data_IF_741941413289
#
_entry.id   IF_741941413289
#
_cell.length_a   1.000
_cell.length_b   1.000
_cell.length_c   1.000
_cell.angle_alpha   90.00
_cell.angle_beta   90.00
_cell.angle_gamma   90.00
#
_symmetry.space_group_name_H-M   'P 1'
#
loop_
_entity.id
_entity.type
_entity.pdbx_description
1 polymer ?
#
# COMPACT_ATOMS: atom_id res chain seq x y z
N UNK A 1 -21.52 24.98 3.01
CA UNK A 1 -22.50 24.22 2.15
C UNK A 1 -22.43 22.64 2.00
N UNK A 2 -24.37 21.99 2.68
CA UNK A 2 -24.09 20.72 3.00
C UNK A 2 -23.95 20.17 1.22
N UNK A 3 -23.22 19.24 1.21
CA UNK A 3 -23.25 18.25 0.23
C UNK A 3 -24.61 17.40 0.22
N UNK A 4 -25.42 17.68 -0.91
CA UNK A 4 -26.66 16.63 -0.63
C UNK A 4 -26.15 15.23 -1.99
N UNK A 5 -26.51 14.18 -0.61
CA UNK A 5 -26.40 12.99 -1.12
C UNK A 5 -27.62 12.23 -1.17
N UNK A 6 -27.65 11.70 -2.19
CA UNK A 6 -29.05 10.51 -2.50
C UNK A 6 -28.36 9.03 -3.11
N UNK A 7 -29.24 8.53 -2.35
CA UNK A 7 -29.15 6.77 -3.03
C UNK A 7 -30.18 6.15 -3.48
N UNK A 8 -29.78 5.91 -4.97
CA UNK A 8 -30.35 5.00 -6.10
C UNK A 8 -30.53 3.40 -6.08
N UNK A 9 -31.72 2.85 -5.93
CA UNK A 9 -31.65 1.73 -5.64
C UNK A 9 -32.02 0.89 -7.24
N UNK A 10 -31.17 0.48 -7.47
CA UNK A 10 -31.19 -0.06 -9.32
C UNK A 10 -31.87 -1.65 -9.25
N UNK A 11 -32.68 -2.25 -9.85
CA UNK A 11 -32.88 -3.78 -10.60
C UNK A 11 -32.04 -3.42 -11.76
N UNK A 12 -31.53 -4.76 -12.07
CA UNK A 12 -31.29 -5.12 -13.70
C UNK A 12 -32.46 -6.34 -13.90
N UNK A 13 -33.08 -6.00 -15.50
CA UNK A 13 -34.27 -6.42 -15.68
C UNK A 13 -34.64 -6.59 -17.51
N UNK A 14 -34.70 -7.23 -17.80
CA UNK A 14 -35.13 -6.96 -19.46
C UNK A 14 -33.82 -6.59 -19.99
N UNK A 15 -32.30 -6.40 -19.86
CA UNK A 15 -31.27 -5.83 -20.57
C UNK A 15 -30.76 -4.84 -19.87
N UNK A 16 -31.61 -4.04 -19.10
CA UNK A 16 -31.74 -2.44 -18.84
C UNK A 16 -31.53 -2.59 -16.96
N UNK A 17 -31.20 -1.17 -16.31
CA UNK A 17 -31.04 -0.84 -15.28
C UNK A 17 -32.37 -0.26 -15.10
N UNK A 18 -33.03 -0.30 -13.84
CA UNK A 18 -34.10 0.33 -13.91
C UNK A 18 -33.92 1.05 -12.10
N UNK A 19 -34.37 2.09 -12.27
CA UNK A 19 -34.62 2.78 -10.41
C UNK A 19 -35.94 1.90 -9.89
N UNK A 20 -35.68 1.60 -8.90
CA UNK A 20 -36.95 0.98 -7.67
C UNK A 20 -36.88 2.21 -6.88
N UNK A 21 -36.41 2.89 -6.41
CA UNK A 21 -36.21 4.19 -5.09
C UNK A 21 -35.53 4.81 -4.90
N UNK A 22 -35.50 5.79 -4.16
CA UNK A 22 -34.80 6.75 -3.91
C UNK A 22 -34.53 7.04 -2.19
N UNK A 23 -33.32 7.22 -1.70
CA UNK A 23 -33.08 6.95 -0.06
C UNK A 23 -32.26 8.39 -0.34
N UNK A 24 -32.33 8.82 1.20
CA UNK A 24 -31.45 9.69 2.29
C UNK A 24 -30.96 9.00 3.33
N UNK A 25 -30.64 7.68 3.45
CA UNK A 25 -29.88 6.84 4.38
C UNK A 25 -29.50 5.87 3.40
N UNK A 26 -28.02 5.36 3.53
CA UNK A 26 -27.30 5.01 2.97
C UNK A 26 -28.11 3.37 3.56
N UNK A 27 -28.04 2.95 4.63
CA UNK A 27 -28.07 1.81 5.56
C UNK A 27 -29.70 1.71 4.99
N UNK A 28 -30.46 2.12 5.21
CA UNK A 28 -32.03 2.09 4.40
C UNK A 28 -31.97 1.31 2.94
N UNK A 29 -30.77 1.95 2.12
CA UNK A 29 -31.02 1.85 0.97
C UNK A 29 -30.22 0.56 0.51
N UNK A 30 -29.11 -0.14 1.21
CA UNK A 30 -28.44 -1.16 1.67
C UNK A 30 -29.67 -2.31 2.00
N UNK A 31 -30.15 -2.28 2.79
CA UNK A 31 -31.21 -3.36 3.47
C UNK A 31 -31.81 -3.68 2.71
N UNK A 32 -32.80 -2.66 1.95
CA UNK A 32 -33.71 -2.50 0.89
C UNK A 32 -33.11 -3.62 -0.13
N UNK A 33 -32.10 -3.04 -0.50
CA UNK A 33 -31.27 -3.79 -2.23
C UNK A 33 -31.14 -5.03 -1.62
N UNK A 34 -30.58 -5.16 -0.38
CA UNK A 34 -30.08 -6.61 -0.06
C UNK A 34 -31.88 -7.92 0.27
N UNK A 35 -32.61 -7.22 1.03
CA UNK A 35 -34.23 -7.76 1.01
C UNK A 35 -34.36 -7.92 -0.41
N UNK A 36 -34.40 -7.30 -1.25
CA UNK A 36 -34.27 -7.22 -2.90
C UNK A 36 -33.94 -8.53 -3.58
N UNK A 37 -32.78 -8.79 -3.44
CA UNK A 37 -31.73 -9.59 -3.40
C UNK A 37 -31.91 -10.81 -3.19
N UNK A 38 -32.51 -10.86 -1.45
CA UNK A 38 -32.61 -12.66 -1.58
C UNK A 38 -34.16 -13.13 -2.05
N UNK A 39 -35.30 -12.25 -2.45
CA UNK A 39 -36.10 -12.26 -3.24
C UNK A 39 -35.71 -13.69 -4.47
N UNK A 40 -34.73 -12.73 -5.06
CA UNK A 40 -33.55 -13.57 -6.16
C UNK A 40 -34.91 -13.49 -7.17
N UNK A 41 -35.87 -12.65 -7.62
CA UNK A 41 -36.59 -12.03 -8.63
C UNK A 41 -35.65 -11.08 -9.45
N UNK A 42 -34.40 -10.31 -9.06
CA UNK A 42 -33.85 -9.55 -9.96
C UNK A 42 -32.47 -10.67 -10.43
N UNK A 43 -31.82 -10.26 -11.50
CA UNK A 43 -30.52 -11.03 -12.00
C UNK A 43 -29.53 -10.03 -11.30
N UNK A 44 -29.55 -8.87 -10.98
CA UNK A 44 -28.49 -8.21 -10.73
C UNK A 44 -29.45 -6.88 -9.87
N UNK A 45 -28.50 -6.36 -8.51
CA UNK A 45 -29.17 -5.07 -8.20
C UNK A 45 -28.09 -4.54 -7.69
N UNK A 46 -28.46 -2.83 -7.63
CA UNK A 46 -27.03 -2.03 -7.58
C UNK A 46 -27.33 -1.30 -6.55
N UNK A 47 -27.20 -0.24 -5.34
CA UNK A 47 -26.97 1.21 -4.82
C UNK A 47 -26.06 2.10 -5.47
N UNK A 48 -26.76 3.26 -5.58
CA UNK A 48 -25.79 4.33 -6.18
C UNK A 48 -25.71 4.79 -5.54
N UNK A 49 -24.73 6.05 -4.87
CA UNK A 49 -24.52 6.83 -4.09
C UNK A 49 -24.57 8.26 -4.99
N UNK A 50 -25.24 9.33 -5.28
CA UNK A 50 -25.10 10.60 -5.90
C UNK A 50 -25.07 11.60 -5.08
N UNK A 51 -23.66 12.61 -5.55
CA UNK A 51 -23.72 13.38 -4.47
C UNK A 51 -23.63 14.79 -5.53
N UNK A 52 -24.06 15.71 -4.62
CA UNK A 52 -24.03 17.11 -5.64
C UNK A 52 -22.53 17.80 -5.46
N UNK A 53 -21.65 18.33 -6.19
CA UNK A 53 -20.35 18.73 -6.29
C UNK A 53 -20.58 19.96 -6.77
N UNK A 54 -20.97 20.87 -5.69
CA UNK A 54 -20.90 22.37 -5.76
C UNK A 54 -19.66 23.33 -6.73
N UNK A 55 -18.80 22.59 -7.07
CA UNK A 55 -17.38 23.00 -7.42
C UNK A 55 -17.52 23.01 -8.88
N UNK A 56 -18.06 21.89 -9.30
CA UNK A 56 -18.33 21.51 -11.29
C UNK A 56 -19.87 21.42 -11.52
N UNK A 57 -20.74 22.18 -10.46
CA UNK A 57 -22.32 22.14 -10.97
C UNK A 57 -22.57 20.36 -11.18
N UNK A 58 -21.98 19.49 -11.21
CA UNK A 58 -22.45 18.37 -11.66
C UNK A 58 -22.57 17.40 -10.35
N UNK A 59 -23.01 16.08 -10.86
CA UNK A 59 -23.27 15.38 -9.95
C UNK A 59 -21.94 14.12 -10.22
N UNK A 60 -21.36 13.45 -8.80
CA UNK A 60 -20.60 12.51 -8.74
C UNK A 60 -21.45 10.83 -8.24
N UNK A 61 -21.39 9.81 -8.97
CA UNK A 61 -21.91 8.75 -8.70
C UNK A 61 -20.82 7.82 -8.58
N UNK A 62 -21.17 6.94 -6.76
CA UNK A 62 -20.25 5.80 -6.85
C UNK A 62 -21.58 4.92 -6.80
N UNK A 63 -21.03 3.50 -6.74
CA UNK A 63 -21.93 2.15 -6.84
C UNK A 63 -21.43 1.64 -5.19
N UNK A 64 -21.96 1.75 -4.16
CA UNK A 64 -22.22 1.25 -2.76
C UNK A 64 -23.08 0.33 -2.30
N UNK A 65 -23.42 -0.58 -3.27
CA UNK A 65 -23.93 -1.86 -3.08
C UNK A 65 -23.81 -2.37 -4.63
N UNK A 66 -23.68 -3.59 -4.71
CA UNK A 66 -23.62 -4.37 -5.97
C UNK A 66 -23.77 -5.78 -5.74
N UNK A 67 -25.04 -7.06 -5.99
CA UNK A 67 -25.19 -8.19 -6.31
C UNK A 67 -25.59 -8.54 -7.22
N UNK A 68 -25.28 -9.71 -7.77
CA UNK A 68 -25.65 -10.53 -9.30
C UNK A 68 -25.32 -11.89 -9.19
N UNK A 69 -26.05 -12.36 -9.66
CA UNK A 69 -26.15 -13.80 -9.91
C UNK A 69 -24.97 -14.68 -10.27
N UNK A 70 -24.14 -13.84 -11.19
CA UNK A 70 -22.94 -14.67 -11.71
C UNK A 70 -21.79 -13.81 -10.78
N UNK A 71 -21.90 -12.87 -9.93
CA UNK A 71 -20.85 -12.27 -8.52
C UNK A 71 -20.70 -12.93 -7.36
N UNK A 72 -22.25 -13.65 -6.82
CA UNK A 72 -21.99 -14.51 -5.95
C UNK A 72 -21.47 -15.84 -6.04
N UNK A 73 -21.23 -16.13 -7.44
CA UNK A 73 -20.57 -17.31 -7.93
C UNK A 73 -18.92 -17.26 -7.64
N UNK A 74 -18.41 -15.34 -7.93
CA UNK A 74 -17.43 -15.18 -7.90
C UNK A 74 -16.52 -14.51 -6.54
N UNK A 75 -17.33 -14.15 -5.79
CA UNK A 75 -17.00 -13.85 -4.54
C UNK A 75 -16.44 -15.12 -3.72
N UNK A 76 -16.68 -15.76 -3.72
CA UNK A 76 -15.38 -17.32 -3.17
C UNK A 76 -13.99 -17.14 -3.25
N UNK A 77 -13.84 -17.03 -5.01
CA UNK A 77 -13.10 -17.38 -5.58
C UNK A 77 -11.85 -16.03 -5.06
N UNK A 78 -12.96 -14.62 -5.18
CA UNK A 78 -12.18 -13.43 -4.63
C UNK A 78 -11.94 -13.34 -3.22
N UNK A 79 -12.20 -14.20 -2.13
CA UNK A 79 -12.18 -14.14 -1.16
C UNK A 79 -10.70 -14.88 -0.44
N UNK A 80 -11.05 -16.01 -1.74
CA UNK A 80 -9.37 -17.33 -1.43
C UNK A 80 -8.69 -16.28 -2.14
N UNK A 81 -8.59 -15.38 -3.10
CA UNK A 81 -7.18 -14.72 -3.74
C UNK A 81 -7.28 -13.51 -2.58
N UNK A 82 -7.97 -12.89 -1.75
CA UNK A 82 -7.41 -11.78 -0.77
C UNK A 82 -6.87 -12.68 0.39
N UNK A 83 -7.01 -13.77 0.97
CA UNK A 83 -6.96 -14.35 1.91
C UNK A 83 -4.84 -15.25 1.50
N UNK A 84 -4.85 -15.26 0.04
CA UNK A 84 -3.41 -16.00 -0.54
C UNK A 84 -2.66 -14.57 -0.38
N UNK A 85 -3.26 -13.68 -0.69
CA UNK A 85 -2.48 -12.20 -0.92
C UNK A 85 -2.16 -11.89 0.64
N UNK A 86 -3.03 -12.48 1.54
CA UNK A 86 -2.92 -11.45 3.05
C UNK A 86 -1.21 -12.56 3.36
N UNK A 87 -1.60 -13.89 3.12
CA UNK A 87 -0.55 -15.15 3.18
C UNK A 87 1.11 -15.01 3.01
N UNK A 88 0.57 -14.56 1.53
CA UNK A 88 1.26 -13.93 0.82
C UNK A 88 2.67 -12.41 1.39
N UNK A 89 1.65 -11.58 1.56
CA UNK A 89 2.16 -10.64 2.55
C UNK A 89 2.82 -10.67 3.63
N UNK A 90 2.59 -11.29 4.43
CA UNK A 90 2.73 -11.59 5.25
C UNK A 90 4.09 -12.56 5.59
N UNK A 91 4.72 -13.54 4.54
CA UNK A 91 5.73 -14.17 4.10
C UNK A 91 6.92 -13.39 3.69
N UNK A 92 6.38 -12.57 2.96
CA UNK A 92 7.37 -11.37 2.24
C UNK A 92 8.00 -10.57 3.84
N UNK A 93 6.79 -10.07 4.26
CA UNK A 93 7.66 -9.13 5.49
C UNK A 93 8.36 -9.94 6.42
N UNK A 94 8.00 -11.13 6.98
CA UNK A 94 8.75 -12.32 8.05
C UNK A 94 10.68 -12.38 7.13
N UNK A 95 10.02 -12.57 5.83
CA UNK A 95 11.68 -12.90 5.39
C UNK A 95 12.42 -11.42 5.32
N UNK A 96 11.92 -10.44 5.09
CA UNK A 96 12.26 -9.17 4.72
C UNK A 96 13.24 -9.01 6.31
N UNK A 97 12.18 -9.11 7.84
CA UNK A 97 12.55 -8.86 8.64
C UNK A 97 13.98 -9.82 9.09
N UNK A 98 13.93 -10.90 8.77
CA UNK A 98 14.50 -11.80 9.05
C UNK A 98 15.93 -11.54 7.92
N UNK A 99 15.77 -11.28 7.12
CA UNK A 99 17.36 -10.92 6.39
C UNK A 99 17.59 -9.51 6.72
N UNK A 100 17.09 -8.34 7.55
CA UNK A 100 17.07 -7.28 8.11
C UNK A 100 18.11 -8.04 9.43
N UNK A 101 17.94 -8.34 10.01
CA UNK A 101 18.55 -9.13 11.36
C UNK A 101 20.37 -9.85 11.08
N UNK A 102 19.65 -10.42 9.36
CA UNK A 102 21.17 -10.89 9.73
C UNK A 102 21.99 -10.08 8.74
N UNK A 103 21.56 -8.81 8.68
CA UNK A 103 22.61 -7.70 7.85
C UNK A 103 23.47 -6.87 9.07
N UNK A 104 23.20 -7.31 10.41
CA UNK A 104 23.25 -6.63 10.93
C UNK A 104 24.58 -7.03 12.09
N UNK A 105 25.27 -8.13 11.46
CA UNK A 105 26.12 -9.39 12.61
C UNK A 105 27.71 -9.33 11.93
N UNK A 106 27.46 -8.23 10.54
CA UNK A 106 28.95 -8.36 10.05
C UNK A 106 29.31 -7.23 9.48
N UNK A 107 30.64 -6.70 9.97
CA UNK A 107 31.50 -5.72 9.30
C UNK A 107 31.15 -4.09 9.37
N UNK A 108 32.04 -3.06 9.99
CA UNK A 108 33.13 -3.05 9.49
C UNK A 108 34.47 -3.34 11.11
N UNK A 109 35.66 -4.30 11.35
CA UNK A 109 36.56 -3.82 11.80
C UNK A 109 37.57 -2.32 11.76
N UNK A 110 37.74 -2.14 12.72
CA UNK A 110 38.52 -1.04 13.18
C UNK A 110 40.10 -1.16 12.35
N UNK A 111 39.64 0.10 11.52
CA UNK A 111 41.29 0.80 10.86
C UNK A 111 42.12 1.36 11.06
N UNK A 112 41.63 1.97 12.52
CA UNK A 112 42.32 3.10 12.98
C UNK A 112 44.02 2.76 13.34
N UNK A 113 44.27 1.04 13.98
CA UNK A 113 45.71 0.97 14.18
C UNK A 113 46.60 0.77 12.86
N UNK A 114 45.83 0.47 11.98
CA UNK A 114 46.93 0.19 10.48
C UNK A 114 47.29 1.47 10.14
N UNK A 115 46.57 2.72 10.32
CA UNK A 115 46.29 3.99 9.93
C UNK A 115 47.63 4.30 10.83
N UNK A 116 47.82 4.72 12.19
CA UNK A 116 48.38 5.11 12.97
C UNK A 116 50.18 4.63 12.81
N UNK A 117 49.90 3.36 12.51
CA UNK A 117 51.60 2.25 12.06
C UNK A 117 52.06 2.81 10.56
N UNK A 118 51.07 3.73 10.14
CA UNK A 118 51.97 4.43 8.47
C UNK A 118 52.24 5.59 8.82
N UNK A 119 51.77 6.40 9.69
CA UNK A 119 52.01 7.32 9.88
C UNK A 119 53.33 7.77 10.77
N UNK A 120 53.41 6.68 11.80
CA UNK A 120 54.89 6.93 12.34
C UNK A 120 55.72 6.51 11.66
N UNK A 121 55.90 5.10 10.55
CA UNK A 121 56.76 5.19 9.97
C UNK A 121 56.96 6.28 8.77
N UNK A 122 56.28 7.35 8.79
CA UNK A 122 56.58 8.26 7.39
C UNK A 122 57.15 9.41 8.41
N UNK A 123 56.94 9.79 9.80
CA UNK A 123 57.30 10.54 10.28
C UNK A 123 58.91 10.18 10.75
N UNK A 124 59.23 8.88 10.90
CA UNK A 124 60.51 8.17 11.60
C UNK A 124 61.68 8.40 9.97
N UNK A 125 61.07 7.98 8.81
CA UNK A 125 61.63 8.02 7.76
C UNK A 125 62.41 9.89 7.43
N UNK A 126 61.04 10.42 7.52
CA UNK A 126 61.19 12.06 7.36
C UNK A 126 62.44 12.75 8.06
N UNK A 127 62.90 12.06 9.49
CA UNK A 127 63.73 12.16 11.10
C UNK A 127 64.89 12.28 10.74
N UNK A 128 65.08 10.79 9.99
CA UNK A 128 65.65 10.31 9.80
C UNK A 128 66.84 10.58 8.40
N UNK A 129 65.79 11.06 7.22
CA UNK A 129 66.95 12.23 6.30
C UNK A 129 66.97 13.58 6.63
N UNK A 130 66.51 13.98 7.60
CA UNK A 130 66.83 15.45 7.91
C UNK A 130 67.90 15.01 8.85
N UNK A 131 68.25 13.99 9.58
CA UNK A 131 69.39 13.71 10.80
C UNK A 131 70.62 13.26 9.24
N UNK A 132 70.56 12.53 8.40
CA UNK A 132 71.20 12.56 7.66
C UNK A 132 71.75 13.63 7.49
N UNK A 133 71.06 14.47 6.65
CA UNK A 133 71.68 16.03 5.84
C UNK A 133 72.23 16.65 7.09
N UNK A 134 71.89 16.77 7.86
CA UNK A 134 72.50 17.54 9.18
C UNK A 134 73.91 16.57 9.16
N UNK A 135 74.26 15.54 9.26
CA UNK A 135 75.30 14.44 9.74
C UNK A 135 76.17 14.49 8.85
N UNK A 136 75.92 14.47 7.37
CA UNK A 136 76.99 14.27 6.26
C UNK A 136 76.62 15.98 5.38
N UNK A 137 76.50 16.59 5.60
CA UNK A 137 76.34 17.82 4.64
C UNK A 137 76.96 18.82 5.06
N UNK A 138 77.95 18.63 6.52
CA UNK A 138 78.91 19.66 6.98
C UNK A 138 80.69 19.35 6.94
N UNK A 139 80.53 17.92 6.26
CA UNK A 139 82.07 17.63 5.67
C UNK A 139 82.52 18.26 4.14
#
# INVERSE_FOLDING_TARGET
>A
MSAEIAYELHSYTGGRWKIQGFFDDRDLAILEARRMDESRRFPAIRVVEERFDPETGGYKSRTVYRSSALDQHNDTALKERAEARREATATRTARNDAKVNEGKAGSISSSLPMLAVKAVLLVALGFAAIWALNHFGNT
#
